data_IF_652910263554
#
_entry.id   IF_652910263554
#
_cell.length_a   1.000
_cell.length_b   1.000
_cell.length_c   1.000
_cell.angle_alpha   90.00
_cell.angle_beta   90.00
_cell.angle_gamma   90.00
#
_symmetry.space_group_name_H-M   'P 1'
#
loop_
_entity.id
_entity.type
_entity.pdbx_description
1 polymer ?
#
# COMPACT_ATOMS: atom_id res chain seq x y z
N UNK A 1 17.27 -2.16 14.34
CA UNK A 1 15.63 -2.49 13.99
C UNK A 1 15.45 -1.66 12.70
N UNK A 2 14.42 -2.66 12.01
CA UNK A 2 14.14 -2.20 10.63
C UNK A 2 13.00 -1.34 10.51
N UNK A 3 12.38 -0.72 9.88
CA UNK A 3 11.29 -0.61 9.22
C UNK A 3 10.69 -1.43 8.25
N UNK A 4 9.70 -1.51 8.28
CA UNK A 4 8.79 -2.69 7.28
C UNK A 4 8.33 -2.40 6.50
N UNK A 5 7.73 -2.65 5.75
CA UNK A 5 6.46 -2.00 4.50
C UNK A 5 5.57 -3.47 4.02
N UNK A 6 4.59 -3.71 4.18
CA UNK A 6 3.24 -4.36 4.27
C UNK A 6 3.14 -3.82 2.95
N UNK A 7 3.38 -4.73 1.27
CA UNK A 7 2.33 -4.48 0.06
C UNK A 7 1.31 -5.49 -0.09
N UNK A 8 -0.03 -4.29 -0.25
CA UNK A 8 -1.16 -5.51 -0.40
C UNK A 8 -2.30 -5.13 -1.88
N UNK A 9 -2.74 -5.62 -2.64
CA UNK A 9 -3.38 -5.47 -3.51
C UNK A 9 -4.89 -4.80 -2.90
N UNK A 10 -5.23 -5.85 -1.78
CA UNK A 10 -6.70 -5.27 -1.11
C UNK A 10 -6.77 -5.59 0.33
N UNK A 11 -7.39 -5.03 0.92
CA UNK A 11 -7.83 -4.85 2.23
C UNK A 11 -8.81 -5.08 2.44
N UNK A 12 -9.83 -5.56 2.66
CA UNK A 12 -11.28 -5.88 3.60
C UNK A 12 -11.30 -5.58 4.95
N UNK A 13 -11.31 -7.26 5.68
CA UNK A 13 -11.43 -6.67 7.20
C UNK A 13 -10.42 -6.39 8.42
N UNK A 14 -9.21 -6.09 7.29
CA UNK A 14 -8.07 -5.75 8.06
C UNK A 14 -7.21 -6.90 8.99
N UNK A 15 -7.88 -7.90 9.32
CA UNK A 15 -7.40 -8.61 10.19
C UNK A 15 -5.65 -9.56 9.70
N UNK A 16 -5.74 -10.15 8.59
CA UNK A 16 -4.46 -10.48 8.22
C UNK A 16 -3.51 -9.54 8.10
N UNK A 17 -3.69 -8.17 7.97
CA UNK A 17 -2.54 -7.30 8.06
C UNK A 17 -2.48 -6.86 9.56
N UNK A 18 -3.06 -6.65 10.14
CA UNK A 18 -2.83 -6.10 11.61
C UNK A 18 -1.94 -7.44 12.05
N UNK A 19 -2.37 -8.50 12.21
CA UNK A 19 -1.88 -9.63 12.54
C UNK A 19 -0.51 -9.90 11.91
N UNK A 20 -0.13 -9.65 10.70
CA UNK A 20 1.16 -9.57 9.60
C UNK A 20 1.67 -8.29 10.42
N UNK A 21 1.41 -6.96 10.92
CA UNK A 21 2.27 -5.93 11.31
C UNK A 21 2.44 -6.23 12.52
N UNK A 22 1.50 -7.46 13.62
CA UNK A 22 1.95 -7.68 15.49
C UNK A 22 3.54 -8.39 15.14
N UNK A 23 3.02 -9.38 13.90
CA UNK A 23 4.17 -10.43 14.02
C UNK A 23 5.37 -9.62 13.43
N UNK A 24 5.53 -8.81 12.34
CA UNK A 24 6.55 -7.86 12.34
C UNK A 24 7.26 -7.37 13.59
N UNK A 25 6.53 -6.42 14.38
CA UNK A 25 6.67 -5.56 15.53
C UNK A 25 7.72 -6.60 16.49
N UNK A 26 6.81 -8.10 16.32
CA UNK A 26 7.60 -9.08 17.62
C UNK A 26 8.82 -9.38 17.37
N UNK A 27 9.29 -9.48 16.37
CA UNK A 27 10.20 -9.73 15.40
C UNK A 27 11.23 -8.91 15.28
N UNK A 28 11.23 -7.60 16.26
CA UNK A 28 12.17 -6.54 16.31
C UNK A 28 12.12 -5.84 15.18
N UNK A 29 10.73 -5.16 14.59
CA UNK A 29 10.51 -4.24 13.56
C UNK A 29 10.58 -2.86 14.15
N UNK A 30 11.33 -1.73 13.95
CA UNK A 30 10.79 -0.73 14.60
C UNK A 30 9.88 -0.50 14.10
N UNK A 31 9.03 0.18 12.67
CA UNK A 31 7.91 0.61 12.56
C UNK A 31 7.09 -0.52 11.48
N UNK A 32 5.45 -0.54 11.49
CA UNK A 32 5.12 -1.38 10.13
C UNK A 32 4.13 0.10 8.95
N UNK A 33 4.99 0.23 7.95
CA UNK A 33 4.21 0.76 7.28
C UNK A 33 2.90 -0.19 6.32
N UNK A 34 2.02 0.23 5.97
CA UNK A 34 1.00 -0.91 5.09
C UNK A 34 0.57 -0.04 3.84
N UNK A 35 1.17 -0.85 2.32
CA UNK A 35 0.06 -0.12 1.30
C UNK A 35 -0.57 -1.02 0.16
N UNK A 36 -1.82 -0.57 0.24
CA UNK A 36 -3.16 -1.42 -0.38
C UNK A 36 -3.53 -0.30 -1.52
N UNK A 37 -3.53 -0.69 -2.65
CA UNK A 37 -4.39 -0.84 -3.78
C UNK A 37 -6.14 -0.58 -3.22
N UNK A 38 -6.85 -1.31 -2.62
CA UNK A 38 -8.10 -1.46 -2.89
C UNK A 38 -8.62 -1.60 -1.48
N UNK A 39 -8.75 -0.30 -0.51
CA UNK A 39 -9.30 -0.13 0.67
C UNK A 39 -10.96 -0.37 0.79
N UNK A 40 -11.22 -1.94 0.66
CA UNK A 40 -12.62 -2.49 1.06
C UNK A 40 -12.89 -1.86 2.42
N UNK A 41 -11.90 -2.15 3.12
CA UNK A 41 -12.77 -1.41 4.46
C UNK A 41 -13.81 -1.75 5.42
N UNK A 42 -14.48 -3.29 5.15
CA UNK A 42 -15.37 -3.49 5.81
C UNK A 42 -15.75 -3.96 6.93
N UNK A 43 -16.93 -3.55 7.40
CA UNK A 43 -16.96 -3.74 9.12
C UNK A 43 -16.37 -3.18 10.00
N UNK A 44 -15.72 -3.57 10.56
CA UNK A 44 -14.96 -3.42 11.74
C UNK A 44 -13.24 -2.96 11.56
N UNK A 45 -13.27 -2.54 10.22
CA UNK A 45 -11.52 -2.89 9.67
C UNK A 45 -10.89 -1.64 10.28
N UNK A 46 -11.47 -0.43 9.85
CA UNK A 46 -11.20 1.32 10.02
C UNK A 46 -10.77 0.88 12.05
N UNK A 47 -11.47 0.36 12.71
CA UNK A 47 -11.36 0.74 14.06
C UNK A 47 -10.28 -0.44 14.57
N UNK A 48 -10.18 -1.46 14.15
CA UNK A 48 -9.13 -2.49 14.46
C UNK A 48 -7.38 -2.06 13.94
N UNK A 49 -7.36 -1.21 12.46
CA UNK A 49 -6.22 -0.26 12.44
C UNK A 49 -6.34 0.73 12.70
N UNK A 50 -7.12 1.45 13.29
CA UNK A 50 -6.97 2.76 14.43
C UNK A 50 -6.07 2.22 15.45
N UNK A 51 -6.57 0.65 16.15
CA UNK A 51 -6.20 0.51 17.46
C UNK A 51 -5.12 -0.56 17.21
N UNK A 52 -4.67 -0.84 15.75
CA UNK A 52 -3.36 -1.88 15.66
C UNK A 52 -2.12 -0.61 16.05
N UNK A 53 -0.66 -1.47 16.20
CA UNK A 53 0.72 -0.66 16.02
C UNK A 53 1.25 -0.37 14.76
N UNK A 54 0.12 -0.34 13.88
CA UNK A 54 0.53 -0.39 12.13
C UNK A 54 0.75 1.51 12.47
N UNK A 55 1.82 1.66 11.75
CA UNK A 55 2.59 3.19 12.03
C UNK A 55 1.41 4.20 10.93
N UNK A 56 1.39 3.54 10.41
CA UNK A 56 0.66 4.19 9.02
C UNK A 56 -0.04 3.06 8.21
N UNK A 57 -1.39 3.35 7.37
CA UNK A 57 -2.15 2.23 6.09
C UNK A 57 -2.47 3.60 5.27
N UNK A 58 -1.90 3.18 4.44
CA UNK A 58 -2.08 4.44 2.74
C UNK A 58 -3.05 3.04 1.61
N UNK A 59 -4.08 3.83 1.23
CA UNK A 59 -4.90 3.40 0.41
C UNK A 59 -4.72 4.15 -0.66
N UNK A 60 -5.44 3.43 -1.76
CA UNK A 60 -5.60 4.38 -2.92
C UNK A 60 -6.70 5.17 -3.00
N UNK A 61 -7.57 5.58 -3.42
CA UNK A 61 -8.99 6.48 -3.83
C UNK A 61 -9.31 5.18 -5.14
N UNK A 62 -9.53 4.36 -5.36
CA UNK A 62 -9.94 3.57 -6.09
C UNK A 62 -11.84 2.62 -5.11
N UNK A 63 -11.65 3.45 -4.11
CA UNK A 63 -12.85 2.99 -3.43
C UNK A 63 -12.44 4.69 -2.59
N UNK A 64 -14.25 4.83 -2.52
CA UNK A 64 -14.07 5.76 -1.97
C UNK A 64 -14.59 6.07 0.12
N UNK A 65 -13.43 5.86 0.62
CA UNK A 65 -13.32 5.73 1.88
C UNK A 65 -13.28 7.17 2.73
N UNK A 66 -13.63 8.09 2.31
CA UNK A 66 -13.19 9.56 2.70
C UNK A 66 -14.25 9.58 3.95
N UNK A 67 -15.64 9.40 4.22
CA UNK A 67 -15.89 9.39 5.52
C UNK A 67 -15.51 8.24 6.22
N UNK A 68 -15.19 7.20 5.91
CA UNK A 68 -15.31 5.56 6.95
C UNK A 68 -13.93 6.31 7.62
N UNK A 69 -12.77 6.48 6.88
CA UNK A 69 -11.32 6.94 7.38
C UNK A 69 -11.11 8.47 8.30
N UNK A 70 -12.48 9.02 8.54
CA UNK A 70 -12.39 10.39 8.57
C UNK A 70 -11.71 10.59 10.58
N UNK A 71 -12.11 9.38 11.71
CA UNK A 71 -11.84 9.25 12.82
C UNK A 71 -9.96 8.42 12.89
N UNK A 72 -9.87 7.74 11.91
CA UNK A 72 -8.57 6.94 11.96
C UNK A 72 -7.33 7.73 11.28
N UNK A 73 -6.36 8.43 12.51
CA UNK A 73 -5.66 9.12 12.16
C UNK A 73 -4.24 8.46 11.38
N UNK A 74 -4.53 6.99 11.64
CA UNK A 74 -3.53 6.19 11.24
C UNK A 74 -3.46 5.33 9.56
N UNK A 75 -5.09 6.29 8.85
CA UNK A 75 -5.34 5.82 7.80
C UNK A 75 -5.02 7.30 6.89
N UNK A 76 -4.22 6.69 5.69
CA UNK A 76 -4.48 7.78 4.73
C UNK A 76 -4.78 7.71 3.30
N UNK A 77 -5.60 8.51 2.40
CA UNK A 77 -6.02 8.35 1.32
C UNK A 77 -4.85 8.56 0.20
N UNK A 78 -4.41 7.84 -0.52
CA UNK A 78 -3.20 8.65 -1.75
C UNK A 78 -4.50 8.77 -2.90
N UNK A 79 -4.40 9.56 -3.67
CA UNK A 79 -4.81 9.51 -5.01
C UNK A 79 -4.10 9.07 -6.13
N UNK A 80 -4.56 8.40 -7.05
CA UNK A 80 -3.83 7.64 -8.25
C UNK A 80 -4.38 8.68 -9.53
N UNK A 81 -5.16 9.89 -9.28
CA UNK A 81 -5.76 10.34 -10.34
C UNK A 81 -5.08 10.99 -11.54
N UNK A 82 -3.97 11.58 -10.93
CA UNK A 82 -3.04 11.65 -12.12
C UNK A 82 -1.91 10.64 -12.66
N UNK A 83 -1.53 9.53 -12.18
CA UNK A 83 -1.27 8.37 -12.49
C UNK A 83 -2.32 7.81 -14.06
N UNK A 84 -3.44 7.82 -13.46
CA UNK A 84 -4.52 7.47 -14.40
C UNK A 84 -5.21 8.19 -15.42
N UNK A 85 -4.88 9.28 -15.05
CA UNK A 85 -5.11 10.18 -16.07
C UNK A 85 -3.81 10.62 -17.16
N UNK A 86 -2.49 10.71 -16.84
CA UNK A 86 -1.32 10.39 -18.02
C UNK A 86 -1.45 9.09 -18.79
N UNK A 87 -1.59 8.19 -18.03
CA UNK A 87 -1.98 6.43 -18.51
C UNK A 87 -2.89 6.51 -19.64
N UNK A 88 -4.32 6.97 -18.95
CA UNK A 88 -5.09 7.28 -20.09
C UNK A 88 -4.74 8.03 -21.60
N UNK A 89 -4.22 9.35 -21.04
CA UNK A 89 -3.34 10.32 -22.27
C UNK A 89 -2.50 9.78 -23.23
N UNK A 90 -1.92 8.84 -22.71
CA UNK A 90 -0.43 7.96 -23.45
C UNK A 90 -1.29 7.09 -24.64
N UNK A 91 -2.02 6.18 -24.06
CA UNK A 91 -3.02 5.42 -24.74
C UNK A 91 -4.13 5.69 -25.95
N UNK A 92 -4.81 6.85 -25.17
CA UNK A 92 -4.90 7.82 -26.55
C UNK A 92 -4.14 8.27 -27.68
N UNK A 93 -3.11 9.12 -27.33
CA UNK A 93 -1.93 8.96 -28.21
C UNK A 93 -1.36 8.24 -29.07
N UNK A 94 -1.39 7.18 -27.97
CA UNK A 94 -0.46 5.86 -29.02
C UNK A 94 -1.22 5.50 -29.80
N UNK A 95 -2.74 5.83 -29.69
CA UNK A 95 -3.58 5.49 -30.93
C UNK A 95 -3.57 5.96 -32.81
N UNK A 96 -3.19 7.22 -32.40
CA UNK A 96 -2.58 8.04 -33.39
C UNK A 96 -1.26 7.59 -34.06
N UNK A 97 -0.60 7.11 -33.17
CA UNK A 97 1.16 7.13 -33.83
C UNK A 97 1.47 6.01 -33.77
N UNK A 98 1.29 4.77 -34.10
CA UNK A 98 1.65 3.31 -34.03
C UNK A 98 2.83 3.45 -32.57
N UNK A 99 2.32 2.87 -31.52
CA UNK A 99 3.04 2.36 -30.07
C UNK A 99 4.25 2.33 -30.36
N UNK A 100 5.02 3.62 -29.37
CA UNK A 100 6.18 3.87 -29.25
C UNK A 100 6.10 3.54 -27.76
N UNK A 101 6.22 2.64 -27.11
CA UNK A 101 6.47 2.37 -25.70
C UNK A 101 7.86 2.36 -25.58
N UNK A 102 8.56 3.59 -25.46
CA UNK A 102 9.74 3.80 -24.64
C UNK A 102 9.39 5.12 -24.01
N UNK A 103 8.80 4.90 -22.66
CA UNK A 103 9.29 6.23 -21.62
C UNK A 103 8.93 5.44 -20.32
N UNK A 104 9.38 5.09 -19.12
CA UNK A 104 8.92 5.20 -17.73
C UNK A 104 8.33 5.87 -17.17
N UNK A 105 7.45 6.43 -16.72
CA UNK A 105 6.48 7.57 -15.82
C UNK A 105 7.74 7.78 -14.75
N UNK A 106 8.58 9.44 -15.19
CA UNK A 106 8.47 10.00 -14.06
C UNK A 106 8.05 10.25 -12.78
N UNK A 107 8.32 9.24 -12.17
CA UNK A 107 7.11 9.52 -10.70
C UNK A 107 8.03 10.92 -10.23
N UNK A 108 7.24 11.98 -9.46
CA UNK A 108 7.99 12.31 -9.28
C UNK A 108 7.92 12.37 -7.55
N UNK A 109 9.45 11.87 -7.41
CA UNK A 109 10.10 11.77 -5.94
C UNK A 109 9.58 12.68 -4.94
N UNK A 110 8.93 12.52 -4.09
CA UNK A 110 8.13 13.10 -2.51
C UNK A 110 8.16 11.66 -1.92
N UNK A 111 8.84 10.91 -1.81
CA UNK A 111 9.36 9.98 -1.12
C UNK A 111 10.26 10.19 0.17
N UNK A 112 10.34 9.74 1.15
CA UNK A 112 11.12 9.67 2.24
C UNK A 112 11.91 8.43 1.15
N UNK A 113 13.14 8.25 1.76
CA UNK A 113 14.37 7.82 0.87
C UNK A 113 14.26 6.43 1.83
N UNK A 114 13.94 5.18 1.03
CA UNK A 114 13.76 3.91 1.39
C UNK A 114 15.03 3.70 0.76
N UNK A 115 16.05 2.93 2.25
CA UNK A 115 16.98 2.15 1.82
C UNK A 115 16.64 0.64 1.71
N UNK A 116 17.20 0.42 0.35
CA UNK A 116 17.41 -0.51 -0.25
C UNK A 116 17.72 -1.79 0.75
N UNK A 117 16.82 -2.35 1.43
CA UNK A 117 17.34 -4.02 2.13
C UNK A 117 16.58 -4.81 2.31
N UNK A 118 15.81 -5.42 1.18
CA UNK A 118 14.77 -6.37 1.28
C UNK A 118 15.38 -7.53 1.28
N UNK A 119 15.73 -8.29 2.53
CA UNK A 119 15.87 -9.72 2.51
C UNK A 119 14.80 -10.22 3.06
N UNK A 120 14.16 -11.20 2.16
CA UNK A 120 12.51 -11.90 2.13
C UNK A 120 13.17 -13.01 2.83
N UNK A 121 12.59 -13.29 3.97
CA UNK A 121 13.02 -14.76 4.45
C UNK A 121 12.25 -16.06 3.93
N UNK A 122 13.14 -17.01 3.42
CA UNK A 122 12.53 -18.01 2.72
C UNK A 122 12.03 -18.78 3.85
N UNK A 123 10.76 -19.04 3.07
CA UNK A 123 10.06 -19.70 3.81
C UNK A 123 10.44 -21.54 4.16
N UNK A 124 9.69 -22.13 5.38
CA UNK A 124 10.32 -23.19 5.84
C UNK A 124 9.63 -24.48 5.36
N UNK A 125 10.77 -24.58 4.80
CA UNK A 125 10.67 -26.34 3.92
C UNK A 125 10.23 -27.69 5.24
N UNK A 126 8.83 -27.79 4.83
CA UNK A 126 8.05 -28.86 5.31
C UNK A 126 9.21 -30.19 5.26
N UNK A 127 9.72 -31.12 6.64
CA UNK A 127 10.15 -31.57 6.42
C UNK A 127 9.00 -33.16 7.27
N UNK A 128 9.31 -33.93 6.06
CA UNK A 128 8.22 -35.20 6.81
C UNK A 128 8.29 -35.56 7.86
#
# INVERSE_FOLDING_TARGET
>A
EKTCIIVDDLIDSGGTIVNAAKTLLQKRAKEVYVYVTHGVLSGEAVKKIKNSKIKKLIVTDTIDNQDKIKKASNIEILTISNLMGEAIKRISNSTSDGIKLSRRPKIAASSPKVSHDVTMPRAPTSVM
#
